data_IF_115593304339
#
_entry.id   IF_115593304339
#
_cell.length_a   1.000
_cell.length_b   1.000
_cell.length_c   1.000
_cell.angle_alpha   90.00
_cell.angle_beta   90.00
_cell.angle_gamma   90.00
#
_symmetry.space_group_name_H-M   'P 1'
#
loop_
_entity.id
_entity.type
_entity.pdbx_description
1 polymer ?
#
# COMPACT_ATOMS: atom_id res chain seq x y z
N UNK A 1 -15.45 34.78 10.17
CA UNK A 1 -14.47 33.90 10.67
C UNK A 1 -13.16 33.56 9.59
N UNK A 2 -12.10 33.84 10.21
CA UNK A 2 -10.84 34.03 9.06
C UNK A 2 -10.87 32.72 8.86
N UNK A 3 -10.96 32.29 7.87
CA UNK A 3 -10.61 30.80 7.49
C UNK A 3 -9.01 30.89 7.56
N UNK A 4 -8.53 30.16 8.28
CA UNK A 4 -7.28 30.48 8.45
C UNK A 4 -6.08 29.37 6.95
N UNK A 5 -5.70 29.90 6.20
CA UNK A 5 -5.29 29.74 4.97
C UNK A 5 -4.09 27.93 5.66
N UNK A 6 -4.44 27.12 4.92
CA UNK A 6 -4.20 25.48 5.14
C UNK A 6 -2.78 25.47 4.58
N UNK A 7 -2.28 26.34 4.38
CA UNK A 7 -0.27 26.69 4.36
C UNK A 7 -0.24 27.18 5.87
N UNK A 8 -0.84 28.09 6.37
CA UNK A 8 -0.49 28.49 7.78
C UNK A 8 -0.29 27.25 8.95
N UNK A 9 -1.70 26.37 8.43
CA UNK A 9 -1.49 25.15 9.29
C UNK A 9 -0.26 24.35 9.19
N UNK A 10 0.15 23.85 7.61
CA UNK A 10 1.24 23.28 7.33
C UNK A 10 2.59 24.01 7.92
N UNK A 11 2.81 25.50 7.95
CA UNK A 11 4.05 25.97 8.75
C UNK A 11 4.23 25.99 10.04
N UNK A 12 3.13 25.95 11.03
CA UNK A 12 2.94 25.61 12.05
C UNK A 12 3.20 24.19 12.85
N UNK A 13 2.46 23.69 11.81
CA UNK A 13 2.74 22.06 11.99
C UNK A 13 4.83 21.81 11.65
N UNK A 14 5.66 22.51 11.57
CA UNK A 14 6.92 22.13 10.91
C UNK A 14 7.31 22.96 11.79
N UNK A 15 6.80 24.15 12.43
CA UNK A 15 7.38 25.07 13.88
C UNK A 15 7.58 23.90 15.28
N UNK A 16 6.39 23.43 15.26
CA UNK A 16 5.82 22.58 16.24
C UNK A 16 6.87 21.02 16.17
N UNK A 17 6.95 20.84 14.76
CA UNK A 17 8.10 19.42 14.56
C UNK A 17 9.40 19.86 15.27
N UNK A 18 9.74 21.55 14.64
CA UNK A 18 11.13 21.53 14.95
C UNK A 18 11.25 21.66 16.61
N UNK A 19 10.63 22.25 16.91
CA UNK A 19 10.53 22.71 18.38
C UNK A 19 10.26 21.85 19.51
N UNK A 20 9.32 20.99 19.14
CA UNK A 20 9.12 20.16 20.38
C UNK A 20 8.98 18.71 20.25
N UNK A 21 8.99 18.45 19.22
CA UNK A 21 8.88 16.89 18.80
C UNK A 21 10.56 16.44 18.99
N UNK A 22 10.57 16.96 18.19
CA UNK A 22 12.16 16.87 17.28
C UNK A 22 13.54 16.89 18.39
N UNK A 23 13.39 17.77 19.39
CA UNK A 23 14.40 17.48 20.74
C UNK A 23 14.25 16.42 21.31
N UNK A 24 13.33 16.39 21.05
CA UNK A 24 12.71 15.28 22.18
C UNK A 24 13.16 13.58 21.52
N UNK A 25 13.39 13.42 20.29
CA UNK A 25 13.61 12.64 19.28
C UNK A 25 15.08 12.72 19.22
N UNK A 26 15.76 13.78 18.80
CA UNK A 26 17.17 14.06 18.72
C UNK A 26 18.20 12.67 18.09
N UNK A 27 18.57 11.75 18.92
CA UNK A 27 19.12 10.91 19.32
C UNK A 27 18.52 9.83 18.45
N UNK A 28 17.50 9.46 17.90
CA UNK A 28 16.87 8.72 17.00
C UNK A 28 17.16 9.39 15.86
N UNK A 29 16.88 10.77 15.45
CA UNK A 29 17.55 11.14 14.33
C UNK A 29 18.59 11.50 14.08
N UNK A 30 19.48 11.34 15.15
CA UNK A 30 21.32 11.67 14.37
C UNK A 30 21.33 9.82 13.96
N UNK A 31 20.90 9.08 14.82
CA UNK A 31 21.34 7.64 14.58
C UNK A 31 20.77 7.38 12.60
N UNK A 32 19.04 7.77 12.40
CA UNK A 32 18.74 7.65 11.07
C UNK A 32 19.45 8.16 10.33
N UNK A 33 19.89 9.61 10.44
CA UNK A 33 20.96 10.09 10.00
C UNK A 33 22.01 9.84 9.02
N UNK A 34 22.43 8.93 9.77
CA UNK A 34 23.44 7.56 8.93
C UNK A 34 23.47 6.80 7.93
N UNK A 35 21.97 5.80 8.68
CA UNK A 35 21.84 4.87 7.81
C UNK A 35 20.19 4.67 8.30
N UNK A 36 19.82 4.05 6.97
CA UNK A 36 18.18 3.51 7.02
C UNK A 36 18.28 1.67 7.23
N UNK A 37 17.54 1.24 8.12
CA UNK A 37 17.63 -0.33 7.99
C UNK A 37 16.09 -0.81 8.33
N UNK A 38 14.79 -0.29 7.50
CA UNK A 38 13.77 -0.62 7.35
C UNK A 38 13.22 -2.40 7.76
N UNK A 39 12.37 -2.43 8.05
CA UNK A 39 12.10 -3.92 8.11
C UNK A 39 11.23 -4.40 7.34
N UNK A 40 10.52 -3.71 6.41
CA UNK A 40 9.42 -3.88 5.60
C UNK A 40 9.67 -2.99 4.56
N UNK A 41 8.60 -3.07 3.66
CA UNK A 41 8.26 -2.39 2.27
C UNK A 41 6.83 -2.35 2.58
N UNK A 42 6.33 -1.21 2.65
CA UNK A 42 4.86 -1.25 3.05
C UNK A 42 4.17 -0.44 1.99
N UNK A 43 3.72 -1.32 0.73
CA UNK A 43 3.38 -0.60 -0.84
C UNK A 43 1.57 -0.23 0.12
N UNK A 44 0.78 0.94 0.15
CA UNK A 44 -0.27 1.16 0.21
C UNK A 44 -0.96 2.05 -0.97
N UNK A 45 -2.48 2.44 -0.88
CA UNK A 45 -2.84 3.31 -1.24
C UNK A 45 -2.53 5.13 -1.17
N UNK A 46 -2.43 5.69 -1.87
CA UNK A 46 -1.94 7.52 -1.92
C UNK A 46 -3.41 8.29 -1.08
N UNK A 47 -4.25 7.14 -0.85
CA UNK A 47 -5.61 8.04 0.04
C UNK A 47 -5.20 8.41 1.14
N UNK A 48 -5.70 9.61 1.32
CA UNK A 48 -5.26 10.72 2.81
C UNK A 48 -5.78 10.14 3.98
N UNK A 49 -6.67 8.99 3.98
CA UNK A 49 -7.24 8.44 5.40
C UNK A 49 -6.02 7.06 5.91
N UNK A 50 -5.25 6.72 4.75
CA UNK A 50 -4.01 5.52 5.16
C UNK A 50 -2.91 5.81 5.64
N UNK A 51 -2.58 5.72 6.96
CA UNK A 51 -1.26 6.18 7.28
C UNK A 51 -0.61 4.99 7.48
N UNK A 52 0.00 4.50 7.22
CA UNK A 52 0.74 3.11 7.25
C UNK A 52 1.62 3.21 8.74
N UNK A 53 2.11 4.04 9.63
CA UNK A 53 3.23 4.19 10.65
C UNK A 53 1.81 4.33 11.81
N UNK A 54 0.52 4.70 11.60
CA UNK A 54 -0.52 4.33 12.79
C UNK A 54 -1.20 3.61 12.59
N UNK A 55 -1.30 3.18 11.40
CA UNK A 55 -1.81 1.59 11.51
C UNK A 55 -1.72 0.25 12.22
N UNK A 56 -0.07 0.59 12.05
CA UNK A 56 1.19 -0.42 12.35
C UNK A 56 1.58 -0.26 13.79
N UNK A 57 1.53 1.37 14.26
CA UNK A 57 2.25 1.58 15.35
C UNK A 57 3.72 1.98 15.65
N UNK A 58 3.96 1.67 13.73
CA UNK A 58 5.53 2.01 13.72
C UNK A 58 6.39 3.31 14.01
N UNK A 59 7.15 3.65 13.82
CA UNK A 59 8.43 5.06 14.45
C UNK A 59 9.38 5.38 13.06
N UNK A 60 9.88 6.75 12.96
CA UNK A 60 10.77 7.07 12.02
C UNK A 60 11.52 5.91 11.27
N UNK A 61 12.06 5.11 10.19
CA UNK A 61 13.20 4.26 10.26
C UNK A 61 12.44 3.00 9.77
N UNK A 62 11.20 2.74 10.42
CA UNK A 62 10.99 1.06 10.50
C UNK A 62 10.80 0.67 9.21
N UNK A 63 9.97 1.16 8.04
CA UNK A 63 8.65 0.81 7.26
C UNK A 63 9.35 2.03 5.85
N UNK A 64 9.62 1.17 4.98
CA UNK A 64 10.01 1.73 3.70
C UNK A 64 8.71 1.92 2.91
N UNK A 65 8.35 3.57 2.92
CA UNK A 65 6.71 3.17 2.65
C UNK A 65 6.77 3.65 0.72
N UNK A 66 5.72 3.31 -0.03
CA UNK A 66 5.49 3.04 -1.07
C UNK A 66 3.88 3.41 -1.54
N UNK A 67 3.76 4.47 -1.98
CA UNK A 67 2.22 5.00 -2.41
C UNK A 67 1.83 5.33 -3.45
N UNK A 68 0.70 4.42 -3.93
CA UNK A 68 0.30 5.05 -5.40
C UNK A 68 -1.21 4.58 -5.40
N UNK A 69 -2.15 5.29 -6.36
CA UNK A 69 -3.01 5.20 -6.30
C UNK A 69 -3.77 3.83 -6.56
N UNK A 70 -4.46 3.26 -5.49
CA UNK A 70 -4.87 2.00 -5.43
C UNK A 70 -4.13 1.01 -5.35
N UNK A 71 -2.87 1.53 -5.16
CA UNK A 71 -1.57 -0.02 -4.01
C UNK A 71 -0.83 -0.60 -5.14
N UNK A 72 -0.99 -0.34 -6.42
CA UNK A 72 -0.95 -0.77 -7.65
C UNK A 72 0.63 -1.13 -7.88
N UNK A 73 0.64 -2.77 -8.25
CA UNK A 73 1.92 -3.05 -8.72
C UNK A 73 1.96 -3.06 -10.00
N UNK A 74 3.01 -2.54 -10.89
CA UNK A 74 3.35 -2.47 -11.84
C UNK A 74 3.94 -3.88 -12.42
N UNK A 75 3.43 -4.97 -13.23
CA UNK A 75 4.27 -6.17 -14.02
C UNK A 75 5.35 -5.95 -14.07
N UNK A 76 6.51 -6.39 -13.82
CA UNK A 76 8.37 -6.60 -13.88
C UNK A 76 8.20 -5.95 -15.55
N UNK A 77 8.54 -4.99 -15.93
CA UNK A 77 8.87 -4.61 -17.35
C UNK A 77 10.96 -3.88 -17.37
N UNK A 78 11.41 -4.12 -18.28
CA UNK A 78 12.96 -3.65 -18.30
C UNK A 78 13.12 -1.95 -18.34
N UNK A 79 11.85 -0.95 -18.86
CA UNK A 79 11.27 0.24 -18.68
C UNK A 79 11.42 0.60 -17.11
N UNK A 80 12.04 1.41 -16.85
CA UNK A 80 11.80 1.57 -15.19
C UNK A 80 10.92 2.25 -14.96
N UNK A 81 9.43 2.06 -14.10
CA UNK A 81 8.59 2.50 -13.22
C UNK A 81 8.76 2.96 -11.78
N UNK A 82 8.23 4.32 -11.14
CA UNK A 82 8.86 4.71 -9.75
C UNK A 82 8.60 3.41 -8.97
N UNK A 83 7.42 2.55 -8.90
CA UNK A 83 7.03 1.16 -8.31
C UNK A 83 7.99 0.57 -7.95
N UNK A 84 8.49 -0.02 -9.77
CA UNK A 84 9.46 -0.71 -9.69
C UNK A 84 10.99 -0.95 -8.69
N UNK A 85 11.14 0.43 -9.25
CA UNK A 85 12.67 1.15 -8.51
C UNK A 85 12.27 0.75 -6.89
N UNK A 86 11.15 1.54 -6.61
CA UNK A 86 11.26 1.55 -5.08
C UNK A 86 11.09 -0.08 -4.23
N UNK A 87 10.76 -1.19 -5.25
CA UNK A 87 10.62 -2.42 -4.95
C UNK A 87 11.94 -3.18 -4.76
N UNK A 88 12.45 -2.59 -6.31
CA UNK A 88 14.13 -3.36 -6.16
C UNK A 88 14.76 -2.63 -5.29
N UNK A 89 15.10 -1.57 -4.76
CA UNK A 89 15.52 -1.12 -3.86
C UNK A 89 15.53 -0.92 -2.20
N UNK A 90 14.71 -1.55 -2.17
CA UNK A 90 13.98 -2.03 -0.73
C UNK A 90 14.29 -3.31 -0.55
N UNK A 91 14.16 -4.50 -1.57
CA UNK A 91 14.77 -5.72 -1.11
C UNK A 91 15.70 -5.81 -1.54
N UNK A 92 16.46 -5.17 -2.43
CA UNK A 92 18.01 -5.70 -2.90
C UNK A 92 18.89 -4.80 -2.28
N UNK A 93 18.49 -3.56 -2.00
CA UNK A 93 19.74 -2.41 -1.36
C UNK A 93 19.34 -2.20 0.33
N UNK A 94 18.04 -2.18 0.68
CA UNK A 94 17.54 -2.31 2.05
C UNK A 94 17.50 -3.70 2.45
N UNK A 95 17.34 -4.67 1.89
CA UNK A 95 17.33 -6.29 2.20
C UNK A 95 16.22 -6.02 3.51
N UNK A 96 15.22 -5.87 3.00
CA UNK A 96 13.88 -5.56 3.68
C UNK A 96 13.34 -7.10 3.79
N UNK A 97 12.84 -7.57 5.25
CA UNK A 97 12.47 -9.03 5.82
C UNK A 97 11.42 -9.26 5.10
N UNK A 98 10.26 -8.10 4.89
CA UNK A 98 8.79 -8.08 4.50
C UNK A 98 8.25 -7.09 3.62
N UNK A 99 7.56 -7.23 2.64
CA UNK A 99 6.65 -6.71 2.02
C UNK A 99 5.15 -6.96 2.45
N UNK A 100 4.50 -5.81 2.62
CA UNK A 100 2.93 -5.74 2.94
C UNK A 100 2.33 -4.65 2.27
N UNK A 101 1.70 -5.39 0.98
CA UNK A 101 0.27 -4.87 -0.07
C UNK A 101 -1.24 -4.53 0.77
N UNK A 102 -0.93 -3.63 0.77
CA UNK A 102 -2.08 -2.91 2.29
C UNK A 102 -3.21 -1.90 0.87
N UNK A 103 -4.43 -3.10 0.94
CA UNK A 103 -5.75 -2.21 0.41
C UNK A 103 -6.30 -1.77 1.25
N UNK A 104 -7.35 -1.18 0.84
CA UNK A 104 -8.01 -0.33 2.09
C UNK A 104 -9.65 0.06 1.33
N UNK A 105 -10.79 -0.04 2.41
CA UNK A 105 -12.20 -0.30 2.26
C UNK A 105 -12.26 1.67 0.95
N UNK A 106 -13.43 1.58 0.60
CA UNK A 106 -13.68 2.62 0.04
C UNK A 106 -13.20 3.02 -1.34
N UNK A 107 -12.14 2.55 -1.66
CA UNK A 107 -10.94 3.11 -2.20
C UNK A 107 -11.40 3.52 -3.66
N UNK A 108 -10.83 4.48 -4.22
CA UNK A 108 -11.35 5.69 -5.33
C UNK A 108 -11.25 4.74 -6.40
N UNK A 109 -9.51 4.32 -6.48
CA UNK A 109 -9.32 3.87 -7.46
C UNK A 109 -9.56 2.06 -8.18
N UNK A 110 -10.25 2.06 -6.76
CA UNK A 110 -10.50 0.08 -7.11
C UNK A 110 -12.25 0.66 -7.66
N UNK A 111 -12.56 1.66 -7.21
CA UNK A 111 -13.97 2.06 -8.14
C UNK A 111 -13.64 2.14 -9.38
N UNK A 112 -12.75 3.08 -9.69
CA UNK A 112 -12.78 2.95 -11.37
C UNK A 112 -11.97 1.97 -12.08
N UNK A 113 -11.36 0.64 -11.43
CA UNK A 113 -10.94 -0.67 -11.65
C UNK A 113 -12.65 -1.52 -12.43
N UNK A 114 -13.67 -1.21 -10.86
CA UNK A 114 -14.77 -1.76 -11.04
C UNK A 114 -15.88 -1.29 -11.65
N UNK A 115 -15.71 0.22 -12.31
CA UNK A 115 -16.19 0.76 -13.61
C UNK A 115 -15.50 2.20 -13.95
N UNK A 116 -14.59 1.14 -15.21
CA UNK A 116 -14.00 1.71 -15.91
C UNK A 116 -14.39 3.64 -16.84
N UNK A 117 -15.53 3.30 -17.16
CA UNK A 117 -16.22 4.28 -17.73
C UNK A 117 -16.10 5.68 -16.53
N UNK A 118 -15.84 5.62 -15.53
CA UNK A 118 -15.68 6.63 -14.17
C UNK A 118 -14.87 7.43 -14.79
N UNK A 119 -13.47 6.49 -15.13
CA UNK A 119 -12.22 7.30 -15.23
C UNK A 119 -11.77 7.72 -16.45
N UNK A 120 -12.51 7.45 -17.73
CA UNK A 120 -12.35 7.77 -18.95
C UNK A 120 -11.86 9.58 -19.18
N UNK A 121 -12.62 10.15 -18.15
CA UNK A 121 -11.94 12.00 -17.88
C UNK A 121 -10.37 12.40 -17.27
N UNK A 122 -9.65 11.01 -16.79
CA UNK A 122 -8.72 10.73 -16.00
C UNK A 122 -7.68 10.08 -16.91
N UNK A 123 -7.31 10.29 -18.39
CA UNK A 123 -6.31 9.52 -19.14
C UNK A 123 -5.28 8.69 -18.18
N UNK A 124 -4.33 9.33 -17.26
CA UNK A 124 -3.60 8.90 -16.31
C UNK A 124 -4.18 7.71 -15.64
N UNK A 125 -5.11 8.03 -14.75
CA UNK A 125 -5.54 7.10 -13.73
C UNK A 125 -6.21 5.80 -14.76
N UNK A 126 -6.69 6.27 -15.79
CA UNK A 126 -7.58 4.78 -16.55
C UNK A 126 -5.95 4.00 -17.13
N UNK A 127 -5.15 4.88 -17.57
CA UNK A 127 -3.83 3.54 -18.08
C UNK A 127 -3.54 3.08 -16.53
N UNK A 128 -3.39 3.35 -15.46
CA UNK A 128 -2.95 3.18 -13.98
C UNK A 128 -3.80 2.32 -13.89
N UNK A 129 -5.29 1.80 -13.74
CA UNK A 129 -5.82 1.03 -13.24
C UNK A 129 -6.07 -0.31 -14.30
N UNK A 130 -5.04 -0.53 -15.07
CA UNK A 130 -4.72 -1.36 -16.31
C UNK A 130 -4.48 -2.60 -15.21
N UNK A 131 -3.26 -2.13 -14.09
CA UNK A 131 -2.99 -3.14 -13.45
C UNK A 131 -3.49 -4.12 -12.09
N UNK A 132 -4.99 -3.24 -12.40
CA UNK A 132 -5.85 -3.70 -11.41
C UNK A 132 -7.28 -4.71 -12.06
N UNK A 133 -7.10 -4.66 -13.61
CA UNK A 133 -7.78 -4.98 -14.23
C UNK A 133 -8.17 -6.73 -13.82
N UNK A 134 -6.74 -7.39 -14.07
CA UNK A 134 -6.90 -9.14 -13.90
C UNK A 134 -7.73 -9.61 -11.99
N UNK A 135 -7.92 -8.27 -11.58
CA UNK A 135 -8.34 -8.49 -10.39
C UNK A 135 -9.99 -8.57 -10.44
N UNK A 136 -10.19 -7.42 -11.54
CA UNK A 136 -12.01 -7.49 -12.18
C UNK A 136 -12.23 -8.44 -12.88
N UNK A 137 -11.44 -8.92 -13.63
CA UNK A 137 -11.90 -10.80 -14.16
C UNK A 137 -12.15 -11.70 -13.35
N UNK A 138 -11.07 -11.77 -12.75
CA UNK A 138 -10.89 -12.96 -11.86
C UNK A 138 -12.12 -12.81 -10.79
N UNK A 139 -12.57 -11.90 -10.31
CA UNK A 139 -13.65 -11.26 -9.27
C UNK A 139 -15.04 -11.74 -10.27
N UNK A 140 -14.94 -11.01 -11.32
CA UNK A 140 -16.45 -11.79 -12.08
C UNK A 140 -16.47 -12.95 -12.87
N UNK A 141 -15.82 -13.55 -13.29
CA UNK A 141 -15.53 -14.84 -13.73
C UNK A 141 -15.65 -15.99 -12.30
N UNK A 142 -15.38 -15.72 -11.12
CA UNK A 142 -15.59 -16.22 -9.93
C UNK A 142 -17.10 -16.26 -9.42
N UNK A 143 -17.57 -14.60 -9.27
CA UNK A 143 -18.74 -14.69 -8.75
C UNK A 143 -19.99 -13.69 -10.02
N UNK A 144 -20.01 -14.23 -10.74
CA UNK A 144 -20.56 -13.45 -12.06
C UNK A 144 -22.17 -12.57 -11.71
N UNK A 145 -22.78 -13.42 -10.56
CA UNK A 145 -23.82 -12.63 -10.10
C UNK A 145 -23.63 -11.50 -8.92
N UNK A 146 -22.22 -11.29 -8.10
CA UNK A 146 -22.66 -10.85 -7.16
C UNK A 146 -23.30 -9.49 -6.93
N UNK A 147 -23.80 -9.35 -5.50
CA UNK A 147 -24.33 -8.19 -5.75
C UNK A 147 -23.57 -7.18 -5.77
N UNK A 148 -23.81 -6.04 -6.20
CA UNK A 148 -23.07 -4.43 -6.70
C UNK A 148 -23.01 -3.97 -5.22
N UNK A 149 -23.34 -4.69 -4.03
CA UNK A 149 -23.14 -3.88 -2.67
C UNK A 149 -21.63 -4.64 -2.70
N UNK A 150 -21.53 -5.60 -2.79
CA UNK A 150 -20.41 -6.44 -2.46
C UNK A 150 -19.54 -6.60 -3.75
N UNK A 151 -19.39 -5.83 -4.02
CA UNK A 151 -18.25 -5.61 -5.47
C UNK A 151 -17.50 -5.14 -5.27
N UNK A 152 -17.28 -4.29 -4.58
CA UNK A 152 -16.25 -3.55 -3.83
C UNK A 152 -15.36 -3.90 -2.84
N UNK A 153 -15.93 -4.25 -1.97
CA UNK A 153 -15.38 -4.92 -0.60
C UNK A 153 -14.37 -6.16 -1.38
N UNK A 154 -15.31 -7.10 -2.31
CA UNK A 154 -14.27 -8.28 -2.58
C UNK A 154 -13.49 -7.77 -3.51
N UNK A 155 -13.46 -7.26 -4.34
CA UNK A 155 -12.60 -6.53 -5.45
C UNK A 155 -11.43 -5.97 -4.77
N UNK A 156 -11.68 -5.34 -3.85
CA UNK A 156 -10.00 -4.98 -2.72
C UNK A 156 -9.73 -6.03 -2.33
N UNK A 157 -10.34 -7.45 -2.28
CA UNK A 157 -9.47 -8.46 -1.57
C UNK A 157 -8.64 -8.70 -2.92
N UNK A 158 -9.29 -9.27 -4.03
CA UNK A 158 -8.92 -9.60 -5.19
C UNK A 158 -8.11 -8.84 -6.03
N UNK A 159 -8.08 -7.32 -5.73
CA UNK A 159 -6.71 -6.63 -6.18
C UNK A 159 -5.69 -7.08 -5.13
N UNK A 160 -5.65 -7.15 -3.87
CA UNK A 160 -4.52 -7.28 -2.91
C UNK A 160 -3.67 -8.89 -3.69
N UNK A 161 -4.56 -9.45 -3.87
CA UNK A 161 -3.96 -10.75 -4.41
C UNK A 161 -2.99 -10.34 -5.61
N UNK A 162 -3.62 -10.32 -6.70
CA UNK A 162 -3.02 -10.02 -7.97
C UNK A 162 -2.01 -8.80 -7.60
N UNK A 163 -1.70 -7.71 -7.26
CA UNK A 163 -0.70 -7.22 -6.24
C UNK A 163 0.39 -8.01 -5.84
N UNK A 164 0.18 -8.78 -5.27
CA UNK A 164 1.00 -9.98 -4.86
C UNK A 164 1.43 -11.14 -6.14
N UNK A 165 0.91 -11.36 -6.96
CA UNK A 165 1.09 -12.15 -8.00
C UNK A 165 1.91 -11.08 -8.98
N UNK A 166 1.43 -10.21 -9.19
CA UNK A 166 2.50 -8.64 -10.09
C UNK A 166 3.67 -8.87 -9.18
N UNK A 167 4.02 -8.84 -8.08
CA UNK A 167 5.13 -8.76 -6.96
C UNK A 167 6.07 -10.25 -7.77
N UNK A 168 5.63 -11.25 -7.60
CA UNK A 168 6.42 -12.63 -7.86
C UNK A 168 7.12 -12.29 -9.90
N UNK A 169 6.68 -10.83 -10.59
CA UNK A 169 6.83 -11.00 -11.40
C UNK A 169 8.31 -10.21 -11.49
N UNK A 170 8.81 -9.33 -10.45
CA UNK A 170 10.50 -9.00 -9.95
C UNK A 170 11.38 -9.82 -9.61
N UNK A 171 12.71 -9.36 -10.64
CA UNK A 171 12.95 -10.42 -10.21
C UNK A 171 13.79 -10.25 -8.70
N UNK A 172 14.04 -9.14 -8.37
CA UNK A 172 14.81 -8.88 -6.80
C UNK A 172 13.76 -9.79 -5.64
N UNK A 173 12.67 -9.60 -6.12
CA UNK A 173 11.47 -10.64 -4.92
C UNK A 173 11.74 -11.80 -5.72
N UNK A 174 11.70 -12.61 -6.70
CA UNK A 174 11.80 -13.81 -6.98
C UNK A 174 13.03 -14.47 -6.56
N UNK A 175 14.13 -13.67 -6.49
CA UNK A 175 15.51 -14.05 -5.75
C UNK A 175 15.52 -13.86 -4.62
N UNK A 176 15.07 -12.56 -3.81
CA UNK A 176 14.56 -13.13 -1.89
C UNK A 176 13.95 -13.80 -1.44
N UNK A 177 12.87 -14.63 -2.35
CA UNK A 177 12.15 -15.45 -1.59
C UNK A 177 12.95 -16.95 -1.72
N UNK A 178 13.49 -17.07 -2.85
CA UNK A 178 14.26 -18.18 -2.96
C UNK A 178 15.73 -18.17 -2.36
N UNK A 179 15.89 -17.23 -1.72
CA UNK A 179 16.74 -16.82 -0.32
C UNK A 179 16.60 -17.31 0.76
N UNK A 180 14.80 -17.52 0.96
CA UNK A 180 14.23 -17.62 2.43
C UNK A 180 14.30 -16.30 3.21
N UNK A 181 14.20 -15.37 2.82
CA UNK A 181 14.51 -14.27 3.27
C UNK A 181 13.49 -12.97 3.45
N UNK A 182 12.74 -13.50 2.54
CA UNK A 182 11.83 -12.60 2.27
C UNK A 182 9.92 -13.16 2.72
N UNK A 183 9.33 -12.36 3.45
CA UNK A 183 7.97 -13.27 3.56
C UNK A 183 7.05 -11.72 3.32
N UNK A 184 5.43 -12.35 2.06
CA UNK A 184 4.58 -11.18 1.54
C UNK A 184 3.66 -11.62 2.31
N UNK A 185 2.98 -10.07 2.43
CA UNK A 185 1.97 -10.05 3.26
C UNK A 185 0.58 -9.11 2.73
N UNK A 186 -0.74 -9.74 2.39
CA UNK A 186 -1.89 -9.08 1.71
C UNK A 186 -3.13 -8.63 3.14
N UNK A 187 -2.54 -7.46 3.32
CA UNK A 187 -3.64 -6.44 4.11
C UNK A 187 -4.81 -5.60 3.24
N UNK A 188 -6.01 -5.85 4.12
CA UNK A 188 -7.36 -4.94 4.11
C UNK A 188 -7.52 -4.24 4.93
N UNK A 189 -7.55 -3.03 5.13
CA UNK A 189 -7.45 -1.91 6.09
C UNK A 189 -9.24 -1.35 5.93
N UNK A 190 -9.88 -1.73 6.55
CA UNK A 190 -11.03 -1.15 6.49
C UNK A 190 -11.39 0.51 7.90
N UNK A 191 -11.19 1.14 6.37
CA UNK A 191 -11.25 3.01 7.86
C UNK A 191 -12.53 2.96 8.22
N UNK A 192 -13.22 2.62 8.17
CA UNK A 192 -14.55 2.48 9.26
C UNK A 192 -14.50 2.37 10.45
N UNK A 193 -13.97 0.79 11.06
CA UNK A 193 -13.58 -0.22 11.76
C UNK A 193 -12.76 0.01 12.39
N UNK A 194 -11.27 0.35 11.60
CA UNK A 194 -9.76 0.74 11.88
C UNK A 194 -9.32 -0.85 11.67
N UNK A 195 -10.57 -1.61 11.55
CA UNK A 195 -10.13 -3.38 11.18
C UNK A 195 -8.85 -3.68 10.64
N UNK A 196 -7.71 -4.35 10.34
CA UNK A 196 -7.08 -4.46 9.19
C UNK A 196 -7.47 -6.09 9.14
N UNK A 197 -7.21 -7.03 8.06
CA UNK A 197 -7.61 -8.26 7.96
C UNK A 197 -6.25 -8.35 7.04
N UNK A 198 -5.63 -9.71 7.17
CA UNK A 198 -4.53 -10.75 6.42
C UNK A 198 -4.91 -11.94 5.67
N UNK A 199 -5.01 -11.84 4.22
CA UNK A 199 -5.04 -12.73 3.66
C UNK A 199 -4.06 -14.19 4.20
N UNK A 200 -5.03 -15.11 4.56
CA UNK A 200 -4.40 -16.79 4.90
C UNK A 200 -4.46 -18.17 4.21
N UNK A 201 -3.71 -18.03 3.99
CA UNK A 201 -3.60 -19.02 2.79
C UNK A 201 -3.97 -20.44 3.23
N UNK A 202 -3.87 -20.89 4.18
CA UNK A 202 -4.66 -21.95 4.60
C UNK A 202 -6.15 -22.03 4.36
N UNK A 203 -6.73 -20.73 4.59
CA UNK A 203 -8.22 -20.73 4.36
C UNK A 203 -8.62 -19.95 3.38
N UNK A 204 -7.78 -19.65 2.39
CA UNK A 204 -8.04 -19.16 1.35
C UNK A 204 -9.31 -17.85 1.56
N UNK A 205 -8.78 -17.12 2.55
CA UNK A 205 -9.57 -15.84 2.49
C UNK A 205 -9.03 -15.05 3.77
N UNK A 206 -9.35 -13.64 3.80
CA UNK A 206 -8.58 -12.48 4.73
C UNK A 206 -9.44 -12.40 5.88
N UNK A 207 -8.92 -12.84 6.99
CA UNK A 207 -8.83 -13.13 8.24
C UNK A 207 -8.30 -11.90 9.61
N UNK A 208 -9.53 -11.03 10.57
CA UNK A 208 -8.65 -10.16 11.31
C UNK A 208 -7.93 -11.06 11.75
N UNK A 209 -7.15 -9.58 12.32
CA UNK A 209 -5.28 -9.75 12.49
C UNK A 209 -5.82 -9.66 14.07
N UNK A 210 -6.73 -8.73 14.50
CA UNK A 210 -6.95 -8.60 15.86
C UNK A 210 -7.25 -9.66 16.76
N UNK A 211 -7.53 -10.84 15.65
CA UNK A 211 -8.43 -12.28 16.64
C UNK A 211 -10.03 -11.80 17.26
N UNK A 212 -11.10 -12.47 16.78
CA UNK A 212 -11.86 -13.01 17.58
C UNK A 212 -11.91 -13.02 19.10
#
# INVERSE_FOLDING_TARGET
MNETDFSDVLKAGVTRFQQHIFPKRRLLFEKLAKAQKPEALFLTCADSRVIPSLITHTGPGQLFVERNPGNLVPIYRKEAVGVSASIEYAVTALRVEHIVICGHSDCGVIKGILHPDSVTKLPAVARWTEFGMPARDALFAEYPHLPEAEQLPILTEFNVLNQIDNLYTHPSVQQALQEERLTIHGWVYHIESGEVREYNADFNRFVSLSGD
#
